data_IF_764681075118
#
_entry.id   IF_764681075118
#
_cell.length_a   1.000
_cell.length_b   1.000
_cell.length_c   1.000
_cell.angle_alpha   90.00
_cell.angle_beta   90.00
_cell.angle_gamma   90.00
#
_symmetry.space_group_name_H-M   'P 1'
#
loop_
_entity.id
_entity.type
_entity.pdbx_description
1 polymer ?
#
# COMPACT_ATOMS: atom_id res chain seq x y z
N UNK A 1 24.08 -23.29 -15.55
CA UNK A 1 23.41 -22.42 -15.76
C UNK A 1 22.46 -22.48 -15.95
N UNK A 2 21.47 -23.35 -15.85
CA UNK A 2 19.92 -23.56 -15.88
C UNK A 2 19.41 -22.98 -14.52
N UNK A 3 20.25 -23.63 -13.39
CA UNK A 3 19.95 -23.09 -12.49
C UNK A 3 19.64 -21.56 -11.89
N UNK A 4 20.19 -20.60 -12.14
CA UNK A 4 20.91 -19.20 -12.40
C UNK A 4 19.69 -18.83 -12.84
N UNK A 5 19.08 -19.03 -13.86
CA UNK A 5 18.40 -18.59 -14.73
C UNK A 5 16.58 -18.62 -14.16
N UNK A 6 16.33 -20.18 -13.62
CA UNK A 6 15.14 -20.09 -13.06
C UNK A 6 15.38 -19.71 -11.68
N UNK A 7 16.17 -19.21 -11.15
CA UNK A 7 16.53 -18.80 -9.87
C UNK A 7 15.78 -16.88 -10.50
N UNK A 8 16.87 -16.12 -11.43
CA UNK A 8 16.07 -15.34 -11.44
C UNK A 8 14.83 -14.97 -11.82
N UNK A 9 14.34 -15.88 -12.50
CA UNK A 9 12.74 -15.93 -13.15
C UNK A 9 12.11 -15.99 -11.72
N UNK A 10 12.72 -16.54 -10.81
CA UNK A 10 11.59 -16.72 -9.30
C UNK A 10 11.67 -15.31 -9.10
N UNK A 11 13.13 -14.66 -8.85
CA UNK A 11 12.56 -13.37 -8.04
C UNK A 11 12.20 -12.27 -8.95
N UNK A 12 12.16 -12.01 -10.36
CA UNK A 12 11.48 -11.39 -11.21
C UNK A 12 9.97 -11.85 -11.17
N UNK A 13 9.33 -13.09 -10.78
CA UNK A 13 8.22 -13.06 -10.38
C UNK A 13 7.70 -12.19 -9.28
N UNK A 14 8.39 -12.66 -8.33
CA UNK A 14 8.37 -12.12 -6.66
C UNK A 14 8.21 -10.52 -6.97
N UNK A 15 9.09 -9.79 -7.77
CA UNK A 15 9.27 -8.46 -8.11
C UNK A 15 8.29 -7.85 -8.72
N UNK A 16 7.58 -8.51 -9.70
CA UNK A 16 6.55 -8.45 -10.71
C UNK A 16 5.24 -8.38 -9.95
N UNK A 17 4.97 -8.96 -8.92
CA UNK A 17 3.72 -8.79 -7.97
C UNK A 17 3.56 -7.84 -7.30
N UNK A 18 3.04 -6.98 -7.88
CA UNK A 18 2.42 -5.41 -7.37
C UNK A 18 2.40 -5.40 -5.51
N UNK A 19 3.76 -5.56 -4.97
CA UNK A 19 4.21 -5.96 -3.89
C UNK A 19 2.69 -5.09 -2.63
N UNK A 20 1.66 -5.83 -2.34
CA UNK A 20 0.47 -5.75 -1.77
C UNK A 20 0.21 -4.27 -2.11
N UNK A 21 -0.49 -3.76 -3.09
CA UNK A 21 -0.98 -3.15 -3.98
C UNK A 21 -2.48 -2.70 -3.22
N UNK A 22 -2.36 -1.43 -2.30
CA UNK A 22 -3.63 -1.38 -1.78
C UNK A 22 -4.70 -0.79 -2.12
N UNK A 23 -5.41 -2.18 -3.02
CA UNK A 23 -6.48 -1.86 -3.91
C UNK A 23 -7.80 -1.19 -2.86
N UNK A 24 -7.96 -1.23 -1.76
CA UNK A 24 -9.27 -0.90 -1.33
C UNK A 24 -9.35 0.33 -0.57
N UNK A 25 -8.13 0.79 -0.38
CA UNK A 25 -8.06 2.43 0.41
C UNK A 25 -7.60 3.06 -1.20
N UNK A 26 -6.94 2.60 -2.29
CA UNK A 26 -6.89 3.60 -3.29
C UNK A 26 -7.98 3.42 -4.75
N UNK A 27 -8.65 2.58 -4.23
CA UNK A 27 -10.03 2.32 -5.07
C UNK A 27 -11.13 3.35 -4.03
N UNK A 28 -10.81 3.78 -3.34
CA UNK A 28 -11.59 5.12 -1.96
C UNK A 28 -11.05 6.16 -2.27
N UNK A 29 -9.45 6.51 -3.41
CA UNK A 29 -9.20 7.75 -3.81
C UNK A 29 -8.25 8.03 -2.28
N UNK A 30 -7.47 6.98 -1.56
CA UNK A 30 -6.96 7.45 -0.23
C UNK A 30 -5.21 6.92 -1.30
N UNK A 31 -4.76 7.33 0.84
CA UNK A 31 -3.69 6.56 0.43
C UNK A 31 -3.35 6.23 1.66
N UNK A 32 -2.07 5.21 2.09
CA UNK A 32 -1.64 4.75 3.61
C UNK A 32 -0.41 5.53 3.88
N UNK A 33 -0.71 5.79 5.41
CA UNK A 33 0.38 6.95 5.85
C UNK A 33 0.41 6.34 7.27
N UNK A 34 1.47 6.51 7.90
CA UNK A 34 1.76 6.21 9.21
C UNK A 34 0.43 6.51 10.25
N UNK A 35 0.03 5.92 10.97
CA UNK A 35 -0.84 5.77 12.02
C UNK A 35 -0.77 7.10 12.54
N UNK A 36 0.29 7.61 12.74
CA UNK A 36 0.29 9.45 13.71
C UNK A 36 0.04 10.56 12.77
N UNK A 37 -0.23 9.94 11.24
CA UNK A 37 -0.56 11.28 10.39
C UNK A 37 -2.02 11.91 10.47
N UNK A 38 -2.15 12.92 11.13
CA UNK A 38 -3.85 13.38 11.26
C UNK A 38 -4.22 13.26 9.20
N UNK A 39 -5.49 12.83 9.25
CA UNK A 39 -6.28 12.90 8.75
C UNK A 39 -7.41 14.24 8.29
N UNK A 40 -7.25 14.88 7.41
CA UNK A 40 -8.15 16.42 7.63
C UNK A 40 -8.99 16.43 6.55
N UNK A 41 -10.01 16.68 6.79
CA UNK A 41 -10.93 16.28 7.59
C UNK A 41 -11.12 15.20 8.79
N UNK A 42 -11.43 14.70 9.98
CA UNK A 42 -11.36 13.39 10.61
C UNK A 42 -12.38 12.43 9.75
N UNK A 43 -13.00 12.84 9.10
CA UNK A 43 -14.06 11.84 8.12
C UNK A 43 -13.25 11.37 7.00
N UNK A 44 -12.34 12.11 6.63
CA UNK A 44 -10.88 11.29 5.52
C UNK A 44 -10.28 10.54 6.02
N UNK A 45 -10.23 9.97 7.66
CA UNK A 45 -10.02 8.72 8.14
C UNK A 45 -10.74 7.30 7.93
N UNK A 46 -9.97 6.98 6.82
CA UNK A 46 -10.64 5.13 6.76
C UNK A 46 -10.03 4.38 7.41
N UNK A 47 -9.35 4.18 8.74
CA UNK A 47 -8.71 3.12 9.33
C UNK A 47 -7.75 2.39 8.85
N UNK A 48 -7.37 1.19 9.62
CA UNK A 48 -6.07 0.34 8.90
C UNK A 48 -6.86 0.20 7.06
N UNK A 49 -7.18 -0.49 6.58
CA UNK A 49 -7.79 -1.17 5.51
C UNK A 49 -7.00 -2.06 4.88
N UNK A 50 -6.46 -1.87 4.08
CA UNK A 50 -5.46 -2.95 3.15
C UNK A 50 -3.83 -2.48 3.50
N UNK A 51 -3.38 -1.48 4.19
CA UNK A 51 -2.31 -0.78 4.70
C UNK A 51 -1.93 -2.15 5.78
N UNK A 52 -0.60 -1.42 5.61
CA UNK A 52 0.16 -2.66 6.50
C UNK A 52 0.14 -2.14 7.87
N UNK A 53 0.75 -2.98 8.71
CA UNK A 53 0.66 -2.99 9.90
C UNK A 53 1.28 -1.38 10.62
N UNK A 54 0.54 -0.65 11.31
CA UNK A 54 0.87 0.73 11.69
C UNK A 54 0.77 1.82 10.71
N UNK A 55 -0.31 1.52 9.44
CA UNK A 55 -0.73 2.28 8.57
C UNK A 55 -1.58 2.32 8.57
N UNK A 56 -2.70 3.23 8.48
CA UNK A 56 -3.78 4.07 8.01
C UNK A 56 -4.39 4.65 6.75
N UNK A 57 -5.31 4.31 6.12
CA UNK A 57 -5.85 5.26 4.66
C UNK A 57 -6.52 6.38 5.08
N UNK A 58 -5.67 7.35 4.40
CA UNK A 58 -6.35 8.80 4.59
C UNK A 58 -6.71 9.35 3.21
N UNK A 59 -7.78 10.19 2.71
CA UNK A 59 -8.82 10.45 1.75
C UNK A 59 -7.39 11.13 0.56
N UNK A 60 -6.96 11.02 -0.46
CA UNK A 60 -6.26 12.43 -1.02
C UNK A 60 -6.86 13.73 -0.67
N UNK A 61 -6.21 14.11 -0.56
CA UNK A 61 -6.40 16.10 -0.70
C UNK A 61 -6.44 16.15 1.43
N UNK A 62 -6.34 15.13 2.50
CA UNK A 62 -6.39 15.03 3.78
C UNK A 62 -5.30 15.05 4.14
N UNK A 63 -4.74 16.59 4.59
CA UNK A 63 -3.71 17.02 5.34
C UNK A 63 -3.32 18.73 4.29
N UNK A 64 -3.22 19.60 4.74
CA UNK A 64 -2.80 20.65 4.31
C UNK A 64 -1.76 20.88 2.93
#
# INVERSE_FOLDING_TARGET
MILYLLFAFLFLAFLSEPGNAYKQCHKKGGHCFPKEKICIPPSSDFGKMDCRWRWKCCKKGSGK
#
